data_IF_341565758512
#
_entry.id   IF_341565758512
#
_cell.length_a   1.000
_cell.length_b   1.000
_cell.length_c   1.000
_cell.angle_alpha   90.00
_cell.angle_beta   90.00
_cell.angle_gamma   90.00
#
_symmetry.space_group_name_H-M   'P 1'
#
loop_
_entity.id
_entity.type
_entity.pdbx_description
1 polymer ?
#
# COMPACT_ATOMS: atom_id res chain seq x y z
N UNK A 1 -2.10 -1.97 -14.60
CA UNK A 1 -0.99 -3.31 -14.28
C UNK A 1 0.22 -2.72 -13.63
N UNK A 2 0.71 -3.70 -12.54
CA UNK A 2 1.89 -3.21 -11.57
C UNK A 2 2.89 -3.21 -12.36
N UNK A 3 4.06 -2.22 -12.26
CA UNK A 3 5.18 -2.30 -12.93
C UNK A 3 6.02 -2.61 -12.10
N UNK A 4 6.63 -3.55 -12.43
CA UNK A 4 7.68 -4.70 -11.65
C UNK A 4 8.97 -4.45 -13.09
N UNK A 5 10.04 -3.83 -11.55
CA UNK A 5 10.96 -2.86 -12.45
C UNK A 5 11.92 -4.01 -11.16
N UNK A 6 13.34 -4.55 -11.98
CA UNK A 6 14.67 -5.32 -11.69
C UNK A 6 15.39 -4.70 -11.20
N UNK A 7 16.03 -4.69 -9.95
CA UNK A 7 17.05 -4.13 -9.18
C UNK A 7 18.02 -5.24 -9.27
N UNK A 8 19.24 -5.01 -10.10
CA UNK A 8 20.61 -6.16 -10.42
C UNK A 8 21.76 -5.09 -9.95
N UNK A 9 22.96 -5.98 -10.09
CA UNK A 9 24.21 -5.40 -9.52
C UNK A 9 24.30 -4.80 -8.07
N UNK A 10 25.41 -3.48 -8.53
CA UNK A 10 26.06 -2.76 -7.50
C UNK A 10 24.75 -2.12 -6.81
N UNK A 11 23.40 -1.89 -7.49
CA UNK A 11 22.29 -1.15 -6.71
C UNK A 11 21.71 -2.15 -5.59
N UNK A 12 22.09 -3.31 -5.98
CA UNK A 12 21.34 -3.92 -4.78
C UNK A 12 22.26 -3.72 -3.82
N UNK A 13 23.43 -3.76 -3.61
CA UNK A 13 24.89 -3.79 -2.25
C UNK A 13 24.14 -2.47 -1.38
N UNK A 14 23.85 -1.42 -2.81
CA UNK A 14 22.58 0.31 -2.07
C UNK A 14 21.68 0.01 -1.55
N UNK A 15 21.07 -0.57 -1.74
CA UNK A 15 19.74 -0.68 -1.61
C UNK A 15 19.80 -1.89 -0.27
N UNK A 16 20.09 -2.71 0.23
CA UNK A 16 20.65 -3.53 1.01
C UNK A 16 21.38 -2.13 2.31
N UNK A 17 22.02 -1.75 2.18
CA UNK A 17 22.56 -0.63 2.81
C UNK A 17 21.81 0.52 3.65
N UNK A 18 20.80 1.07 2.56
CA UNK A 18 19.62 1.87 3.01
C UNK A 18 18.83 0.97 4.16
N UNK A 19 18.39 -0.60 3.69
CA UNK A 19 17.55 -1.46 4.75
C UNK A 19 18.67 -1.52 6.32
N UNK A 20 19.21 -1.39 6.61
CA UNK A 20 20.62 -1.15 7.64
C UNK A 20 20.31 -0.41 7.77
N UNK A 21 20.76 1.01 7.57
CA UNK A 21 20.52 2.13 7.76
C UNK A 21 19.45 2.60 8.61
N UNK A 22 18.33 2.59 7.72
CA UNK A 22 17.00 3.09 8.11
C UNK A 22 16.22 1.94 9.01
N UNK A 23 17.13 1.02 9.32
CA UNK A 23 16.42 -0.25 10.21
C UNK A 23 14.87 -0.70 9.64
N UNK A 24 15.01 -1.02 8.40
CA UNK A 24 13.60 -1.24 7.82
C UNK A 24 13.27 -2.29 7.84
N UNK A 25 11.81 -3.11 8.43
CA UNK A 25 10.98 -4.44 8.75
C UNK A 25 11.30 -4.85 7.75
N UNK A 26 11.64 -6.23 7.22
CA UNK A 26 11.59 -7.27 6.88
C UNK A 26 10.51 -8.42 7.15
N UNK A 27 9.66 -8.79 5.89
CA UNK A 27 9.06 -9.88 6.01
C UNK A 27 9.40 -10.81 5.56
N UNK A 28 9.88 -12.13 6.41
CA UNK A 28 10.94 -13.38 5.96
C UNK A 28 9.59 -14.50 5.93
N UNK A 29 9.17 -15.18 4.73
CA UNK A 29 8.26 -16.32 4.58
C UNK A 29 9.16 -17.26 4.25
N UNK A 30 9.14 -18.71 4.97
CA UNK A 30 9.41 -20.01 4.71
C UNK A 30 8.58 -20.37 3.60
N UNK A 31 8.74 -20.56 2.34
CA UNK A 31 8.20 -20.36 1.34
C UNK A 31 7.12 -22.35 1.42
N UNK A 32 7.94 -23.11 1.86
CA UNK A 32 7.79 -24.70 2.14
C UNK A 32 7.69 -24.56 3.20
N UNK A 33 7.31 -24.51 4.45
CA UNK A 33 6.98 -24.66 5.64
C UNK A 33 6.20 -23.79 6.59
N UNK A 34 5.75 -23.30 5.81
CA UNK A 34 4.21 -22.32 6.32
C UNK A 34 4.93 -21.40 7.81
N UNK A 35 5.57 -21.13 7.48
CA UNK A 35 6.41 -20.14 8.85
C UNK A 35 6.11 -18.55 8.09
N UNK A 36 6.16 -17.40 8.82
CA UNK A 36 6.32 -16.22 8.59
C UNK A 36 6.72 -15.28 10.12
N UNK A 37 8.13 -14.62 10.10
CA UNK A 37 8.07 -13.52 10.90
C UNK A 37 8.52 -12.21 10.16
N UNK A 38 8.69 -11.05 11.00
CA UNK A 38 9.51 -9.64 10.95
C UNK A 38 10.91 -9.76 11.42
N UNK A 39 11.60 -9.69 10.89
CA UNK A 39 12.84 -9.71 11.27
C UNK A 39 14.00 -7.87 10.45
N UNK A 40 15.03 -8.13 11.24
CA UNK A 40 15.93 -6.55 10.06
C UNK A 40 17.17 -7.23 9.63
N UNK A 41 17.46 -6.36 9.06
CA UNK A 41 18.85 -6.71 8.46
C UNK A 41 19.90 -6.20 9.49
N UNK A 42 20.26 -6.53 10.12
CA UNK A 42 21.67 -6.40 11.20
C UNK A 42 22.97 -6.32 10.48
N UNK A 43 23.45 -6.88 9.83
CA UNK A 43 24.85 -6.91 9.23
C UNK A 43 24.84 -7.52 7.42
N UNK A 44 25.67 -6.66 7.23
CA UNK A 44 26.24 -6.92 5.65
C UNK A 44 27.89 -7.35 5.93
N UNK A 45 28.19 -8.53 5.24
CA UNK A 45 29.01 -9.24 5.43
C UNK A 45 29.89 -9.72 3.76
N UNK A 46 31.21 -9.48 3.51
CA UNK A 46 31.47 -9.95 2.33
C UNK A 46 32.70 -11.08 2.46
N UNK A 47 31.98 -12.66 2.26
CA UNK A 47 33.04 -13.78 2.33
C UNK A 47 33.64 -13.94 1.12
N UNK A 48 34.83 -14.62 0.91
CA UNK A 48 35.69 -14.16 -0.27
C UNK A 48 35.18 -13.00 -1.03
N UNK A 49 34.28 -13.41 -2.62
CA UNK A 49 33.82 -12.65 -3.71
C UNK A 49 32.59 -11.99 -3.91
N UNK A 50 31.60 -12.54 -2.82
CA UNK A 50 30.27 -12.92 -1.91
C UNK A 50 29.84 -12.05 -1.29
N UNK A 51 28.76 -10.72 -1.62
CA UNK A 51 28.18 -10.73 -0.17
C UNK A 51 27.00 -11.05 0.65
N UNK A 52 26.61 -11.31 1.65
CA UNK A 52 26.02 -11.85 2.57
C UNK A 52 25.25 -10.58 3.41
N UNK A 53 24.00 -10.76 3.77
CA UNK A 53 23.48 -10.01 4.59
C UNK A 53 22.90 -10.94 5.99
N UNK A 54 23.03 -10.67 6.89
CA UNK A 54 22.13 -11.27 8.08
C UNK A 54 20.98 -11.02 8.70
N UNK A 55 20.52 -11.88 9.04
CA UNK A 55 19.12 -11.45 9.95
C UNK A 55 19.00 -12.50 11.28
N UNK A 56 18.34 -11.91 12.21
CA UNK A 56 18.06 -12.78 13.38
C UNK A 56 17.00 -13.51 13.02
N UNK A 57 16.81 -14.70 13.54
CA UNK A 57 15.60 -15.75 13.83
C UNK A 57 15.66 -16.46 15.13
N UNK A 58 14.47 -17.02 15.09
CA UNK A 58 13.94 -17.47 16.59
C UNK A 58 13.70 -18.68 16.90
N UNK A 59 13.46 -20.01 18.05
CA UNK A 59 13.20 -21.08 18.15
C UNK A 59 12.24 -21.58 16.30
N UNK A 60 11.37 -20.68 16.55
CA UNK A 60 10.03 -21.08 16.11
C UNK A 60 10.74 -21.23 14.51
N UNK A 61 11.14 -20.54 14.42
CA UNK A 61 11.81 -20.46 12.37
C UNK A 61 12.83 -22.18 12.60
N UNK A 62 13.85 -22.18 13.41
CA UNK A 62 14.27 -23.46 13.55
C UNK A 62 13.42 -25.08 13.65
N UNK A 63 12.72 -24.28 14.65
CA UNK A 63 11.84 -25.73 14.55
C UNK A 63 10.67 -26.19 12.63
N UNK A 64 10.75 -25.21 12.39
CA UNK A 64 10.05 -25.13 10.93
C UNK A 64 10.99 -25.29 10.07
N UNK A 65 12.77 -25.51 9.79
CA UNK A 65 13.23 -25.78 9.13
C UNK A 65 14.06 -26.92 9.60
N UNK A 66 13.75 -27.18 10.78
CA UNK A 66 14.73 -29.01 11.24
C UNK A 66 14.47 -30.03 9.97
N UNK A 67 12.73 -30.49 9.47
CA UNK A 67 12.24 -31.14 8.76
C UNK A 67 12.30 -31.14 7.16
N UNK A 68 12.94 -30.07 6.91
CA UNK A 68 13.42 -29.29 5.57
C UNK A 68 14.92 -29.70 5.06
N UNK A 69 14.52 -30.46 3.55
CA UNK A 69 15.89 -30.68 3.17
C UNK A 69 16.59 -29.22 2.49
N UNK A 70 15.64 -28.52 2.16
CA UNK A 70 16.53 -27.47 0.56
C UNK A 70 14.39 -26.05 1.24
N UNK A 71 15.28 -25.13 2.44
CA UNK A 71 14.42 -24.40 2.49
C UNK A 71 14.47 -22.49 1.84
N UNK A 72 13.50 -22.53 1.38
CA UNK A 72 13.19 -21.41 0.52
C UNK A 72 12.66 -20.17 1.22
N UNK A 73 13.11 -19.17 1.58
CA UNK A 73 12.77 -18.01 1.76
C UNK A 73 12.42 -17.00 0.76
N UNK A 74 11.00 -16.31 1.18
CA UNK A 74 11.00 -15.23 0.25
C UNK A 74 10.74 -14.12 1.25
N UNK A 75 11.89 -12.92 1.12
CA UNK A 75 11.50 -11.73 1.60
C UNK A 75 10.69 -10.92 1.16
N UNK A 76 10.16 -9.52 1.78
CA UNK A 76 9.31 -8.31 1.32
C UNK A 76 9.72 -7.38 2.21
N UNK A 77 10.15 -6.40 1.65
CA UNK A 77 10.10 -5.48 2.24
C UNK A 77 9.32 -3.96 1.93
N UNK A 78 9.26 -3.01 2.38
CA UNK A 78 8.55 -1.66 2.12
C UNK A 78 9.79 -0.67 2.20
N UNK A 79 10.00 -0.24 0.87
CA UNK A 79 10.88 0.96 1.33
C UNK A 79 11.22 2.33 1.45
N UNK A 80 11.75 3.28 1.42
CA UNK A 80 11.89 4.96 2.17
C UNK A 80 10.62 5.24 1.47
N UNK A 81 10.52 4.52 0.13
CA UNK A 81 9.98 5.37 -1.54
C UNK A 81 8.14 4.64 -1.21
N UNK A 82 7.86 4.05 0.34
CA UNK A 82 6.90 3.35 0.36
C UNK A 82 6.25 2.17 -0.70
N UNK A 83 7.26 2.25 -1.53
CA UNK A 83 7.00 0.65 -2.07
C UNK A 83 7.55 -0.36 -2.05
N UNK A 84 6.64 -1.37 -2.23
CA UNK A 84 7.14 -3.13 -2.05
C UNK A 84 8.04 -3.66 -2.89
N UNK A 85 8.91 -4.08 -2.21
CA UNK A 85 10.22 -4.81 -2.58
C UNK A 85 9.98 -6.35 -2.11
N UNK A 86 10.27 -7.16 -3.02
CA UNK A 86 10.51 -8.90 -3.20
C UNK A 86 11.46 -9.52 -3.82
N UNK A 87 12.25 -10.64 -2.93
CA UNK A 87 12.98 -11.79 -3.86
C UNK A 87 13.18 -12.86 -2.96
N UNK A 88 13.71 -13.82 -3.79
CA UNK A 88 13.54 -15.46 -3.30
C UNK A 88 15.28 -15.72 -3.04
N UNK A 89 15.14 -16.79 -2.18
CA UNK A 89 16.54 -17.24 -2.13
C UNK A 89 16.61 -18.55 -1.52
N UNK A 90 17.42 -19.26 -1.90
CA UNK A 90 17.64 -20.94 -1.41
C UNK A 90 18.76 -21.14 -0.96
N UNK A 91 19.38 -20.20 -0.66
CA UNK A 91 20.80 -20.41 -0.25
C UNK A 91 21.14 -19.50 0.93
N UNK A 92 20.84 -20.11 2.45
CA UNK A 92 20.63 -19.50 3.70
C UNK A 92 21.83 -20.81 4.65
N UNK A 93 22.90 -20.09 5.76
CA UNK A 93 22.95 -20.93 6.57
C UNK A 93 22.52 -20.29 7.21
N UNK A 94 22.52 -21.21 8.63
CA UNK A 94 21.92 -20.86 9.84
C UNK A 94 23.34 -20.97 10.79
N UNK A 95 23.72 -20.19 11.47
CA UNK A 95 24.95 -19.86 12.31
C UNK A 95 24.89 -19.06 13.74
N UNK A 96 24.85 -19.14 14.87
CA UNK A 96 25.06 -18.27 15.56
C UNK A 96 23.96 -17.24 16.24
N UNK A 97 22.66 -17.61 15.74
CA UNK A 97 22.06 -17.41 15.76
C UNK A 97 21.28 -16.33 14.89
N UNK A 98 21.93 -16.18 13.42
CA UNK A 98 21.95 -15.49 12.68
C UNK A 98 21.40 -16.66 11.57
N UNK A 99 21.09 -15.91 10.35
CA UNK A 99 20.74 -16.37 9.16
C UNK A 99 21.46 -15.73 8.27
N UNK A 100 22.46 -16.61 7.55
CA UNK A 100 23.31 -15.97 6.54
C UNK A 100 22.66 -15.83 5.37
N UNK A 101 22.14 -15.00 4.66
CA UNK A 101 21.42 -15.06 3.00
C UNK A 101 22.64 -14.31 2.16
N UNK A 102 22.74 -15.05 1.08
CA UNK A 102 23.88 -14.42 0.05
C UNK A 102 22.58 -13.27 -0.33
N UNK A 103 23.37 -12.43 -0.86
CA UNK A 103 22.93 -11.28 -1.85
C UNK A 103 22.24 -11.97 -2.52
N UNK A 104 20.26 -11.39 -3.09
CA UNK A 104 19.61 -11.84 -4.87
C UNK A 104 20.90 -11.39 -5.77
N UNK A 105 20.50 -12.17 -7.08
CA UNK A 105 20.76 -11.48 -7.91
C UNK A 105 19.44 -10.35 -8.47
N UNK A 106 18.18 -10.80 -8.48
CA UNK A 106 17.74 -9.85 -8.40
C UNK A 106 16.80 -9.38 -7.47
N UNK A 107 16.40 -8.17 -6.94
CA UNK A 107 15.33 -7.13 -6.51
C UNK A 107 14.19 -7.44 -7.41
N UNK A 108 12.86 -7.30 -6.63
CA UNK A 108 11.86 -6.54 -8.05
C UNK A 108 11.51 -5.85 -6.70
N UNK A 109 10.93 -4.28 -7.86
CA UNK A 109 10.31 -3.41 -7.05
C UNK A 109 8.78 -3.44 -7.79
N UNK A 110 7.82 -3.40 -7.06
CA UNK A 110 6.50 -3.55 -7.53
C UNK A 110 5.89 -1.66 -7.11
N UNK A 111 5.92 -1.40 -8.05
CA UNK A 111 5.50 0.08 -8.48
C UNK A 111 4.09 -0.53 -8.63
N UNK A 112 2.93 -0.72 -7.78
CA UNK A 112 1.52 -0.51 -8.32
C UNK A 112 0.78 0.42 -8.11
N UNK A 113 0.78 1.56 -7.81
CA UNK A 113 0.25 2.68 -8.35
C UNK A 113 0.96 3.68 -9.16
N UNK A 114 0.34 3.76 -9.95
CA UNK A 114 0.86 4.77 -11.05
C UNK A 114 0.47 6.19 -10.51
N UNK A 115 -0.39 6.90 -9.79
CA UNK A 115 -1.33 7.73 -9.69
C UNK A 115 -0.42 7.94 -8.09
N UNK A 116 -0.18 9.58 -7.94
CA UNK A 116 0.14 10.04 -6.61
C UNK A 116 -1.05 10.06 -5.65
N UNK A 117 -1.16 9.87 -4.67
CA UNK A 117 -2.31 10.32 -3.51
C UNK A 117 -2.02 11.25 -2.31
N UNK A 118 -2.46 12.08 -2.48
CA UNK A 118 -2.43 13.32 -1.45
C UNK A 118 -3.52 12.91 -0.24
N UNK A 119 -3.61 13.23 1.14
CA UNK A 119 -3.89 13.52 2.04
C UNK A 119 -5.36 14.52 1.42
N UNK A 120 -6.45 14.09 1.68
CA UNK A 120 -7.57 14.63 1.37
C UNK A 120 -7.71 16.06 2.28
N UNK A 121 -7.94 17.45 1.53
CA UNK A 121 -8.42 17.86 2.87
C UNK A 121 -9.75 17.85 3.43
N UNK A 122 -9.00 18.42 4.93
CA UNK A 122 -10.24 17.95 5.58
C UNK A 122 -11.80 18.09 5.42
N UNK A 123 -12.36 17.81 5.37
CA UNK A 123 -13.77 17.82 5.13
C UNK A 123 -14.02 17.67 3.68
N UNK A 124 -13.40 16.92 3.18
CA UNK A 124 -13.65 16.26 1.67
C UNK A 124 -14.86 15.08 1.93
N UNK A 125 -16.00 14.68 1.11
CA UNK A 125 -16.62 14.15 1.24
C UNK A 125 -16.80 13.64 0.13
N UNK A 126 -17.00 12.20 0.02
CA UNK A 126 -17.85 11.62 -1.24
C UNK A 126 -19.08 11.19 -1.23
N UNK A 127 -20.31 11.26 -2.27
CA UNK A 127 -21.54 10.63 -2.18
C UNK A 127 -21.93 9.56 -2.88
N UNK A 128 -22.56 8.57 -2.86
CA UNK A 128 -23.17 7.64 -3.63
C UNK A 128 -24.11 7.03 -3.75
N UNK A 129 -25.05 6.67 -4.24
CA UNK A 129 -25.75 5.36 -3.86
C UNK A 129 -26.39 4.41 -4.48
N UNK A 130 -26.88 3.47 -3.25
CA UNK A 130 -27.49 2.28 -3.76
C UNK A 130 -28.68 1.46 -3.56
N UNK A 131 -29.13 0.95 -4.38
CA UNK A 131 -30.36 0.55 -4.20
C UNK A 131 -31.24 2.03 -3.64
N UNK A 132 -31.49 3.28 -4.00
CA UNK A 132 -31.74 4.75 -3.57
C UNK A 132 -30.97 5.35 -1.80
N UNK A 133 -30.70 4.33 -1.44
CA UNK A 133 -30.00 4.69 -0.13
C UNK A 133 -28.47 5.37 -0.81
N UNK A 134 -28.66 6.70 -0.08
CA UNK A 134 -27.39 7.73 -0.32
C UNK A 134 -26.24 7.47 0.97
N UNK A 135 -24.85 6.92 0.73
CA UNK A 135 -23.88 7.08 1.41
C UNK A 135 -23.08 7.91 1.42
N UNK A 136 -22.35 7.99 2.37
CA UNK A 136 -21.49 9.27 2.67
C UNK A 136 -20.14 8.88 3.15
N UNK A 137 -19.11 9.44 2.88
CA UNK A 137 -17.55 8.76 3.14
C UNK A 137 -16.95 10.04 3.33
N UNK A 138 -16.01 9.79 4.16
CA UNK A 138 -15.10 10.76 5.15
C UNK A 138 -13.84 10.10 4.22
N UNK A 139 -13.06 10.95 3.09
CA UNK A 139 -12.33 10.83 2.47
C UNK A 139 -11.11 11.09 3.19
N UNK A 140 -10.26 10.01 2.99
CA UNK A 140 -8.69 10.09 3.67
C UNK A 140 -7.59 10.49 2.78
N UNK A 141 -7.69 9.91 1.50
CA UNK A 141 -6.99 10.45 0.61
C UNK A 141 -7.43 10.29 -0.88
N UNK A 142 -6.89 11.02 -1.99
CA UNK A 142 -7.31 11.14 -3.40
C UNK A 142 -6.31 10.93 -4.35
N UNK A 143 -6.53 10.27 -5.26
CA UNK A 143 -5.69 10.48 -6.73
C UNK A 143 -6.34 11.10 -7.27
N UNK A 144 -5.69 11.06 -8.73
CA UNK A 144 -6.72 11.68 -10.16
C UNK A 144 -7.73 10.21 -10.72
N UNK A 145 -7.44 8.99 -9.81
CA UNK A 145 -7.93 7.99 -10.43
C UNK A 145 -8.77 6.80 -9.11
N UNK A 146 -8.85 7.51 -8.21
CA UNK A 146 -9.39 7.12 -6.67
C UNK A 146 -9.45 7.43 -5.84
N UNK A 147 -10.26 7.40 -4.68
CA UNK A 147 -10.16 7.79 -3.21
C UNK A 147 -10.03 6.43 -2.50
N UNK A 148 -9.40 6.91 -0.73
CA UNK A 148 -9.72 6.13 0.33
C UNK A 148 -10.82 6.94 1.29
N UNK A 149 -11.80 6.28 1.85
CA UNK A 149 -12.36 6.71 2.24
C UNK A 149 -12.91 5.92 3.46
N UNK A 150 -13.21 6.64 4.89
CA UNK A 150 -14.36 6.03 5.78
C UNK A 150 -15.84 6.13 5.58
N UNK A 151 -16.23 5.41 5.81
CA UNK A 151 -17.90 5.40 5.93
C UNK A 151 -18.66 6.22 6.77
N UNK A 152 -19.11 6.96 6.55
CA UNK A 152 -19.91 8.18 7.60
C UNK A 152 -21.48 7.10 7.84
N UNK A 153 -21.28 5.93 8.53
CA UNK A 153 -22.58 5.09 9.45
C UNK A 153 -23.37 6.29 9.86
N UNK A 154 -24.21 6.05 9.40
CA UNK A 154 -25.85 6.08 10.13
C UNK A 154 -26.02 4.84 11.16
N UNK A 155 -25.96 3.76 11.01
CA UNK A 155 -26.22 2.34 11.10
C UNK A 155 -25.74 0.79 10.48
N UNK A 156 -25.58 0.00 11.61
CA UNK A 156 -25.02 -1.33 11.22
C UNK A 156 -25.92 -1.77 9.76
N UNK A 157 -26.68 -1.28 10.05
CA UNK A 157 -27.21 -2.34 9.01
C UNK A 157 -27.52 -1.53 7.33
N UNK A 158 -26.62 -0.61 7.44
CA UNK A 158 -26.03 -0.10 5.99
C UNK A 158 -25.03 -0.22 5.52
N UNK A 159 -24.04 -0.20 6.73
CA UNK A 159 -22.76 -1.48 6.33
C UNK A 159 -23.34 -3.29 5.92
N UNK A 160 -23.57 -3.24 6.38
CA UNK A 160 -24.50 -5.20 5.76
C UNK A 160 -24.60 -4.66 4.46
N UNK A 161 -25.93 -3.85 4.19
CA UNK A 161 -26.12 -4.07 3.38
C UNK A 161 -25.32 -3.51 1.87
N UNK A 162 -23.98 -2.50 2.06
CA UNK A 162 -23.10 -2.60 1.29
C UNK A 162 -22.14 -3.74 1.13
N UNK A 163 -22.10 -4.53 1.88
CA UNK A 163 -21.13 -5.56 2.08
C UNK A 163 -22.20 -6.53 1.30
N UNK A 164 -23.52 -6.91 1.11
CA UNK A 164 -24.28 -7.65 0.68
C UNK A 164 -24.35 -7.91 -0.89
N UNK A 165 -24.83 -6.34 -1.14
CA UNK A 165 -24.78 -5.82 -2.66
C UNK A 165 -23.07 -5.78 -3.10
N UNK A 166 -22.55 -5.25 -2.76
CA UNK A 166 -20.80 -5.21 -3.04
C UNK A 166 -21.04 -4.95 -4.64
N UNK A 167 -21.61 -3.76 -5.06
CA UNK A 167 -21.94 -3.52 -6.37
C UNK A 167 -20.75 -2.89 -7.15
N UNK A 168 -20.23 -4.20 -8.41
CA UNK A 168 -18.59 -3.81 -9.12
C UNK A 168 -18.79 -2.42 -9.47
N UNK A 169 -20.19 -2.16 -9.96
CA UNK A 169 -20.19 -0.57 -10.36
C UNK A 169 -20.74 0.47 -9.93
N UNK A 170 -20.12 1.54 -9.54
CA UNK A 170 -21.51 2.49 -8.89
C UNK A 170 -21.29 3.51 -9.59
N UNK A 171 -22.70 3.70 -10.01
CA UNK A 171 -22.89 5.34 -11.02
C UNK A 171 -23.13 6.52 -10.41
N UNK A 172 -22.31 7.67 -10.95
CA UNK A 172 -22.91 9.32 -10.20
C UNK A 172 -22.51 9.75 -8.98
N UNK A 173 -21.30 9.38 -8.76
CA UNK A 173 -20.58 9.42 -7.75
C UNK A 173 -20.21 10.97 -7.57
N UNK A 174 -20.37 11.42 -6.37
CA UNK A 174 -20.00 13.09 -6.36
C UNK A 174 -18.60 13.07 -5.64
N UNK A 175 -17.76 13.44 -5.83
CA UNK A 175 -16.33 14.03 -4.68
C UNK A 175 -16.52 15.75 -4.93
N UNK A 176 -16.86 15.88 -3.09
CA UNK A 176 -17.33 17.23 -2.95
C UNK A 176 -15.99 17.54 -2.16
N UNK A 177 -15.43 18.37 -2.57
CA UNK A 177 -14.09 19.16 -1.73
C UNK A 177 -14.54 20.89 -1.33
N UNK A 178 -14.47 20.56 0.11
CA UNK A 178 -14.69 21.99 1.25
C UNK A 178 -13.88 23.03 0.00
N UNK A 179 -14.59 24.26 0.83
CA UNK A 179 -14.40 25.48 0.01
C UNK A 179 -13.44 25.84 1.22
N UNK A 180 -12.53 26.59 0.82
CA UNK A 180 -11.20 27.69 1.58
C UNK A 180 -11.07 28.53 2.30
N UNK A 181 -12.93 29.42 2.27
CA UNK A 181 -13.17 30.70 2.85
C UNK A 181 -14.63 30.36 3.00
N UNK A 182 -15.00 31.07 3.78
CA UNK A 182 -16.52 31.31 4.52
C UNK A 182 -17.55 31.64 3.29
N UNK A 183 -17.10 32.38 2.34
CA UNK A 183 -17.71 32.61 0.62
C UNK A 183 -17.55 32.22 -0.06
N UNK A 184 -16.74 30.80 -0.12
CA UNK A 184 -16.57 30.22 -1.45
C UNK A 184 -17.71 29.08 -1.12
N UNK A 185 -18.14 28.96 -2.34
CA UNK A 185 -18.76 27.20 -2.37
C UNK A 185 -17.90 25.91 -2.48
N UNK A 186 -18.38 24.61 -2.33
CA UNK A 186 -17.68 23.50 -1.97
C UNK A 186 -17.61 23.30 -3.61
N UNK A 187 -16.24 22.45 -3.88
CA UNK A 187 -15.87 22.31 -5.21
C UNK A 187 -16.12 20.85 -5.63
N UNK A 188 -17.65 20.70 -6.62
CA UNK A 188 -17.87 19.14 -6.41
C UNK A 188 -17.26 18.65 -7.81
N UNK A 189 -17.02 17.47 -8.19
CA UNK A 189 -16.60 16.64 -9.02
C UNK A 189 -17.47 15.11 -9.32
N UNK A 190 -18.12 15.41 -10.12
CA UNK A 190 -18.57 14.27 -10.97
C UNK A 190 -18.21 13.28 -11.43
N UNK A 191 -18.35 12.21 -11.10
CA UNK A 191 -17.48 10.68 -11.16
C UNK A 191 -18.50 10.03 -11.65
N UNK A 192 -18.50 9.45 -13.47
CA UNK A 192 -19.78 8.60 -13.92
C UNK A 192 -20.07 7.32 -13.48
N UNK A 193 -18.77 6.88 -13.36
CA UNK A 193 -18.45 5.49 -12.90
C UNK A 193 -17.36 4.99 -11.53
N UNK A 194 -17.62 4.33 -10.86
CA UNK A 194 -16.49 3.89 -9.65
C UNK A 194 -17.02 2.42 -9.33
N UNK A 195 -15.53 1.82 -8.84
CA UNK A 195 -15.59 0.80 -8.67
C UNK A 195 -14.96 0.28 -7.01
N UNK A 196 -15.83 -0.15 -6.46
CA UNK A 196 -15.15 -0.78 -5.12
C UNK A 196 -13.73 -1.85 -5.44
N UNK A 197 -13.04 -1.54 -4.85
CA UNK A 197 -11.25 -2.56 -5.39
C UNK A 197 -11.35 -2.76 -3.74
N UNK A 198 -11.75 -2.43 -2.58
CA UNK A 198 -11.30 -2.73 -1.72
C UNK A 198 -12.53 -2.41 -0.10
N UNK A 199 -13.02 -3.00 0.67
CA UNK A 199 -14.03 -3.08 1.61
C UNK A 199 -13.50 -3.36 3.08
N UNK A 200 -13.28 -3.25 3.85
CA UNK A 200 -13.02 -4.04 4.87
C UNK A 200 -12.81 -2.88 6.29
N UNK A 201 -12.96 -3.63 7.92
CA UNK A 201 -12.82 -3.00 8.62
C UNK A 201 -11.45 -2.69 9.27
N UNK A 202 -10.90 -1.33 9.36
CA UNK A 202 -9.80 -1.09 10.27
C UNK A 202 -9.31 -2.10 11.39
N UNK A 203 -8.40 -2.54 11.21
CA UNK A 203 -8.23 -3.43 13.01
C UNK A 203 -7.96 -2.39 13.97
N UNK A 204 -6.85 -0.96 13.50
CA UNK A 204 -7.16 -0.60 14.67
C UNK A 204 -8.38 0.48 15.08
N UNK A 205 -9.02 1.41 13.92
CA UNK A 205 -10.02 2.12 14.19
C UNK A 205 -11.21 1.54 14.22
N UNK A 206 -11.40 0.24 13.74
CA UNK A 206 -12.62 -0.45 13.71
C UNK A 206 -13.90 0.25 12.67
N UNK A 207 -12.69 1.50 11.98
CA UNK A 207 -13.79 2.14 11.34
C UNK A 207 -13.87 1.57 9.65
N UNK A 208 -15.42 1.46 9.30
CA UNK A 208 -15.54 1.09 8.01
C UNK A 208 -14.88 1.49 6.76
N UNK A 209 -13.82 1.34 6.04
CA UNK A 209 -13.04 1.98 4.87
C UNK A 209 -13.47 1.24 3.69
N UNK A 210 -13.35 2.19 2.59
CA UNK A 210 -13.98 1.55 1.26
C UNK A 210 -12.86 2.48 0.57
N UNK A 211 -12.21 1.59 -0.24
CA UNK A 211 -11.11 1.88 -1.92
C UNK A 211 -11.84 1.94 -3.01
N UNK A 212 -11.84 3.38 -3.47
CA UNK A 212 -12.91 3.17 -4.87
C UNK A 212 -12.36 3.57 -6.15
N UNK A 213 -11.77 2.81 -7.18
CA UNK A 213 -11.37 3.41 -8.48
C UNK A 213 -12.40 4.32 -9.08
N UNK A 214 -11.68 5.14 -9.72
CA UNK A 214 -12.79 5.97 -11.05
C UNK A 214 -12.24 4.82 -11.98
N UNK A 215 -13.75 4.55 -12.63
CA UNK A 215 -13.71 4.27 -14.19
C UNK A 215 -13.78 5.03 -15.35
N UNK A 216 -15.17 5.68 -15.37
CA UNK A 216 -15.32 6.91 -16.05
C UNK A 216 -15.46 8.22 -15.63
N UNK A 217 -14.88 9.05 -16.21
CA UNK A 217 -15.11 10.65 -15.25
C UNK A 217 -15.29 11.31 -17.02
N UNK A 218 -16.04 12.61 -16.92
CA UNK A 218 -15.90 12.99 -18.24
C UNK A 218 -14.86 14.27 -18.71
N UNK A 219 -14.41 14.70 -19.65
CA UNK A 219 -13.24 15.32 -19.83
C UNK A 219 -12.81 16.26 -18.85
N UNK A 220 -14.20 16.89 -18.74
CA UNK A 220 -14.64 18.42 -18.03
C UNK A 220 -14.26 18.07 -16.72
N UNK A 221 -14.83 17.10 -16.51
CA UNK A 221 -14.77 16.99 -14.63
C UNK A 221 -13.05 16.23 -14.21
N UNK A 222 -12.70 15.50 -15.51
CA UNK A 222 -11.59 15.19 -15.10
C UNK A 222 -10.27 16.37 -15.01
N UNK A 223 -10.61 17.49 -15.50
CA UNK A 223 -9.80 18.43 -15.67
C UNK A 223 -10.05 19.55 -14.35
N UNK A 224 -10.91 19.05 -14.07
CA UNK A 224 -11.73 19.91 -12.77
C UNK A 224 -10.97 19.25 -11.94
N UNK A 225 -10.86 17.97 -11.74
CA UNK A 225 -10.12 16.91 -10.53
C UNK A 225 -8.27 16.88 -10.65
N UNK A 226 -8.05 17.08 -11.79
CA UNK A 226 -6.53 17.83 -12.13
C UNK A 226 -6.29 19.21 -11.61
N UNK A 227 -7.42 20.22 -11.54
CA UNK A 227 -6.92 21.13 -10.96
C UNK A 227 -6.91 21.38 -9.65
N UNK A 228 -8.14 20.91 -9.17
CA UNK A 228 -7.76 20.79 -7.85
C UNK A 228 -6.71 19.87 -7.07
N UNK A 229 -6.64 19.28 -7.87
CA UNK A 229 -5.50 18.22 -7.32
C UNK A 229 -4.09 18.64 -7.32
N UNK A 230 -3.80 19.18 -8.29
CA UNK A 230 -2.08 19.81 -8.27
C UNK A 230 -2.43 21.51 -7.86
N UNK A 231 -3.75 22.07 -6.96
CA UNK A 231 -3.69 23.36 -5.98
C UNK A 231 -3.57 22.54 -4.98
N UNK A 232 -4.13 21.45 -4.59
CA UNK A 232 -3.45 20.62 -3.01
C UNK A 232 -2.34 20.31 -3.01
N UNK A 233 -1.60 19.87 -4.12
CA UNK A 233 0.07 19.17 -4.38
C UNK A 233 0.18 19.90 -4.07
N UNK A 234 0.41 21.97 -4.38
CA UNK A 234 1.25 22.90 -4.25
C UNK A 234 1.19 23.16 -2.70
N UNK A 235 -0.19 23.31 -2.69
CA UNK A 235 -0.22 23.74 -0.62
C UNK A 235 0.30 22.92 0.22
N UNK A 236 0.22 21.19 -0.26
CA UNK A 236 0.31 20.41 0.48
C UNK A 236 2.17 20.59 1.03
N UNK A 237 2.83 20.66 -0.21
CA UNK A 237 4.33 20.98 -0.24
C UNK A 237 5.40 22.38 0.53
N UNK A 238 3.78 23.19 0.18
CA UNK A 238 4.48 24.34 1.08
C UNK A 238 4.15 24.81 2.24
N UNK A 239 3.75 23.33 3.50
CA UNK A 239 3.49 23.06 4.71
C UNK A 239 4.32 22.54 4.92
N UNK A 240 5.03 21.66 4.41
CA UNK A 240 6.61 20.76 4.49
C UNK A 240 7.88 21.83 4.90
#
# INVERSE_FOLDING_TARGET
MANIEKIQGDAILQLFKELQQNKIPLKVTLTNGGYEHLSHLKKIRKRLRTHYFLIEYNEDFQKATENLDDWRLRIEFTGKDGIMYAFQTKDGDMSQGMIWIKFPETVHRFQRRSLFRLEAPHGTRLYFNINEIRYKLFVINVSLGGTLGVLVSLTKQMEQELKLNNPRIIENVELVFPAKGENDDDSKVNIKQCQFIRQERNPQTKKFECAMAFKEITEKEQKKLNELFYQWQRDYLRKR
#
